data_IF_671623399674
#
_entry.id   IF_671623399674
#
_cell.length_a   1.000
_cell.length_b   1.000
_cell.length_c   1.000
_cell.angle_alpha   90.00
_cell.angle_beta   90.00
_cell.angle_gamma   90.00
#
_symmetry.space_group_name_H-M   'P 1'
#
loop_
_entity.id
_entity.type
_entity.pdbx_description
1 polymer ?
#
# COMPACT_ATOMS: atom_id res chain seq x y z
N UNK A 1 -27.18 -1.55 -7.02
CA UNK A 1 -27.67 -1.28 -5.46
C UNK A 1 -29.18 -1.41 -5.39
N UNK A 2 -29.87 0.01 -6.17
CA UNK A 2 -31.27 0.46 -6.22
C UNK A 2 -31.96 -1.02 -7.09
N UNK A 3 -31.53 -1.33 -8.11
CA UNK A 3 -32.33 -2.39 -8.42
C UNK A 3 -32.33 -3.54 -8.33
N UNK A 4 -31.53 -4.15 -7.71
CA UNK A 4 -31.00 -5.74 -7.44
C UNK A 4 -32.04 -5.65 -6.27
N UNK A 5 -32.07 -4.46 -5.22
CA UNK A 5 -32.86 -4.66 -3.61
C UNK A 5 -34.51 -4.67 -4.33
N UNK A 6 -34.83 -3.96 -5.35
CA UNK A 6 -36.16 -4.30 -6.23
C UNK A 6 -36.64 -5.81 -6.28
N UNK A 7 -34.85 -6.25 -6.81
CA UNK A 7 -35.26 -7.83 -7.57
C UNK A 7 -35.68 -8.50 -6.52
N UNK A 8 -34.79 -8.51 -5.23
CA UNK A 8 -34.67 -9.04 -3.61
C UNK A 8 -36.22 -9.06 -3.63
N UNK A 9 -36.79 -7.87 -3.37
CA UNK A 9 -38.16 -7.31 -2.91
C UNK A 9 -39.57 -8.34 -3.74
N UNK A 10 -38.84 -8.54 -4.97
CA UNK A 10 -40.25 -9.31 -5.62
C UNK A 10 -39.66 -11.05 -5.79
N UNK A 11 -38.63 -11.28 -5.59
CA UNK A 11 -38.44 -12.57 -5.45
C UNK A 11 -39.32 -12.78 -3.67
N UNK A 12 -38.87 -11.81 -2.81
CA UNK A 12 -39.95 -12.31 -1.57
C UNK A 12 -41.02 -12.60 -1.96
N UNK A 13 -41.60 -11.72 -2.68
CA UNK A 13 -43.11 -11.71 -2.62
C UNK A 13 -43.95 -12.90 -3.70
N UNK A 14 -42.73 -13.69 -4.01
CA UNK A 14 -43.07 -14.62 -4.97
C UNK A 14 -42.75 -16.09 -3.94
N UNK A 15 -42.51 -16.50 -2.97
CA UNK A 15 -43.22 -17.08 -2.00
C UNK A 15 -44.19 -16.82 -1.09
N UNK A 16 -45.32 -17.41 -1.98
CA UNK A 16 -46.86 -17.89 -1.58
C UNK A 16 -46.53 -19.13 -0.81
N UNK A 17 -46.19 -18.66 0.83
CA UNK A 17 -46.35 -20.21 1.67
C UNK A 17 -47.88 -20.66 1.14
N UNK A 18 -47.89 -21.64 0.91
CA UNK A 18 -49.44 -22.50 0.35
C UNK A 18 -49.44 -23.24 2.08
N UNK A 19 -50.40 -22.24 2.21
CA UNK A 19 -50.66 -22.58 3.64
C UNK A 19 -52.34 -23.45 3.83
N UNK A 20 -52.56 -23.82 2.95
CA UNK A 20 -53.71 -24.39 2.12
C UNK A 20 -53.80 -25.77 1.51
N UNK A 21 -52.61 -26.57 2.05
CA UNK A 21 -52.70 -28.30 1.66
C UNK A 21 -53.11 -28.44 2.84
N UNK A 22 -53.83 -28.26 4.18
CA UNK A 22 -54.57 -28.95 5.15
C UNK A 22 -56.05 -28.23 5.35
N UNK A 23 -56.47 -27.65 4.74
CA UNK A 23 -58.13 -27.16 4.39
C UNK A 23 -58.84 -26.69 3.12
N UNK A 24 -59.03 -28.36 2.32
CA UNK A 24 -60.38 -28.37 2.12
C UNK A 24 -60.15 -30.05 1.14
N UNK A 25 -61.71 -30.77 1.87
CA UNK A 25 -62.50 -31.25 0.28
C UNK A 25 -63.72 -31.44 1.65
N UNK A 26 -64.38 -30.12 1.05
CA UNK A 26 -65.95 -30.52 0.99
C UNK A 26 -66.65 -29.58 2.26
N UNK A 27 -66.81 -28.49 1.53
CA UNK A 27 -67.76 -27.59 2.65
C UNK A 27 -69.14 -27.41 2.09
N UNK A 28 -69.96 -27.33 3.16
CA UNK A 28 -71.34 -27.03 3.29
C UNK A 28 -72.91 -26.56 2.55
N UNK A 29 -73.47 -27.18 2.77
CA UNK A 29 -74.99 -26.87 1.50
C UNK A 29 -76.34 -27.31 2.18
N UNK A 30 -77.00 -27.03 3.28
CA UNK A 30 -77.76 -27.54 4.14
C UNK A 30 -79.21 -27.57 3.81
N UNK A 31 -80.31 -28.62 3.83
CA UNK A 31 -81.91 -28.71 3.69
C UNK A 31 -82.34 -29.80 4.64
N UNK A 32 -83.43 -29.08 5.74
CA UNK A 32 -83.89 -30.55 6.67
C UNK A 32 -84.35 -30.98 6.48
N UNK A 33 -85.05 -32.10 7.31
CA UNK A 33 -85.81 -33.57 7.32
C UNK A 33 -85.46 -34.11 8.57
N UNK A 34 -86.75 -34.05 9.49
CA UNK A 34 -86.32 -34.55 10.73
C UNK A 34 -86.15 -36.42 10.40
N UNK A 35 -86.06 -37.34 11.41
CA UNK A 35 -86.33 -38.12 12.15
C UNK A 35 -85.63 -38.68 13.52
N UNK A 36 -85.77 -38.70 14.66
CA UNK A 36 -85.36 -39.02 15.58
C UNK A 36 -85.50 -41.12 15.51
N UNK A 37 -84.54 -41.26 15.77
CA UNK A 37 -84.81 -42.16 16.64
C UNK A 37 -84.11 -42.54 18.44
N UNK A 38 -84.79 -42.34 19.47
CA UNK A 38 -83.96 -42.72 20.77
C UNK A 38 -83.73 -44.16 20.62
N UNK A 39 -82.76 -44.33 21.48
CA UNK A 39 -82.17 -45.47 22.19
C UNK A 39 -81.61 -46.28 21.81
N UNK A 40 -80.35 -46.74 21.86
CA UNK A 40 -80.16 -48.03 22.27
C UNK A 40 -78.77 -47.58 23.28
N UNK A 41 -78.47 -48.15 24.54
CA UNK A 41 -77.30 -48.63 25.17
C UNK A 41 -76.71 -49.95 24.79
N UNK A 42 -75.76 -50.57 24.57
CA UNK A 42 -74.73 -51.46 24.18
C UNK A 42 -73.64 -51.34 23.77
N UNK A 43 -72.47 -51.15 24.78
CA UNK A 43 -71.81 -52.21 24.92
C UNK A 43 -70.72 -52.71 24.08
N UNK A 44 -69.45 -53.05 24.68
CA UNK A 44 -67.71 -52.61 24.97
C UNK A 44 -67.80 -53.97 23.20
N UNK A 45 -67.30 -53.01 22.77
CA UNK A 45 -66.73 -53.50 21.02
C UNK A 45 -65.25 -52.99 21.14
N UNK A 46 -64.23 -53.53 21.92
CA UNK A 46 -62.91 -53.21 21.93
C UNK A 46 -62.34 -54.24 21.16
N UNK A 47 -61.81 -54.02 19.69
CA UNK A 47 -60.94 -54.50 18.66
C UNK A 47 -60.86 -52.69 17.44
N UNK A 48 -59.72 -53.01 17.29
CA UNK A 48 -58.33 -53.60 17.32
C UNK A 48 -57.49 -51.74 17.17
N UNK A 49 -57.01 -51.17 18.02
CA UNK A 49 -55.77 -50.16 18.48
C UNK A 49 -54.89 -50.58 18.56
N UNK A 50 -54.25 -50.35 17.31
CA UNK A 50 -53.09 -51.21 17.22
C UNK A 50 -51.27 -50.16 17.69
N UNK A 51 -52.00 -49.33 18.39
CA UNK A 51 -51.01 -48.66 19.71
C UNK A 51 -52.16 -48.12 20.51
N UNK A 52 -51.50 -48.20 21.86
CA UNK A 52 -52.56 -46.68 22.93
C UNK A 52 -51.66 -45.49 22.80
N UNK A 53 -52.30 -44.84 23.29
CA UNK A 53 -51.74 -43.40 23.25
C UNK A 53 -50.64 -42.94 23.73
N UNK A 54 -49.84 -43.92 24.86
CA UNK A 54 -48.88 -44.11 25.79
C UNK A 54 -48.03 -44.49 24.15
N UNK A 55 -47.93 -45.48 23.35
CA UNK A 55 -47.44 -45.56 22.75
C UNK A 55 -47.03 -44.72 21.61
N UNK A 56 -48.22 -44.21 21.20
CA UNK A 56 -47.87 -43.25 20.23
C UNK A 56 -47.01 -41.63 20.97
N UNK A 57 -47.08 -41.22 22.44
CA UNK A 57 -46.43 -40.43 22.86
C UNK A 57 -44.91 -40.74 23.04
N UNK A 58 -44.52 -41.98 23.26
CA UNK A 58 -43.49 -42.58 22.93
C UNK A 58 -42.94 -42.81 21.80
N UNK A 59 -43.25 -42.79 20.55
CA UNK A 59 -42.69 -42.70 19.58
C UNK A 59 -42.55 -41.40 19.06
N UNK A 60 -43.63 -40.32 19.36
CA UNK A 60 -43.64 -38.78 19.43
C UNK A 60 -42.22 -38.44 19.69
N UNK A 61 -42.14 -38.66 21.01
CA UNK A 61 -41.00 -37.73 22.04
C UNK A 61 -39.32 -38.87 21.24
N UNK A 62 -39.43 -40.09 21.02
CA UNK A 62 -38.00 -40.46 20.18
C UNK A 62 -38.20 -39.68 18.74
N UNK A 63 -38.84 -39.29 18.16
CA UNK A 63 -39.01 -38.74 16.81
C UNK A 63 -38.59 -37.24 17.19
N UNK A 64 -38.94 -36.12 18.28
CA UNK A 64 -38.86 -35.12 18.30
C UNK A 64 -37.31 -35.05 19.12
N UNK A 65 -36.79 -36.17 19.67
CA UNK A 65 -35.62 -35.89 20.14
C UNK A 65 -34.45 -36.47 18.89
N UNK A 66 -34.87 -37.19 18.18
CA UNK A 66 -34.37 -37.83 16.90
C UNK A 66 -33.98 -35.64 16.16
N UNK A 67 -35.39 -35.78 15.89
CA UNK A 67 -35.42 -34.59 14.98
C UNK A 67 -34.47 -33.11 15.70
N UNK A 68 -34.31 -33.21 17.06
CA UNK A 68 -33.98 -31.71 18.22
C UNK A 68 -32.14 -32.31 17.87
N UNK A 69 -31.75 -33.71 18.09
CA UNK A 69 -30.79 -33.86 17.66
C UNK A 69 -30.33 -33.61 16.33
N UNK A 70 -30.67 -34.30 15.53
CA UNK A 70 -30.74 -33.85 13.82
C UNK A 70 -30.36 -32.24 13.45
N UNK A 71 -31.65 -31.20 14.06
CA UNK A 71 -31.52 -30.21 13.89
C UNK A 71 -30.41 -29.39 14.56
N UNK A 72 -29.50 -29.44 15.68
CA UNK A 72 -28.53 -29.04 16.98
C UNK A 72 -27.58 -29.51 15.85
N UNK A 73 -27.33 -31.07 15.12
CA UNK A 73 -26.05 -31.27 14.20
C UNK A 73 -25.98 -30.46 13.05
N UNK A 74 -26.87 -30.51 12.35
CA UNK A 74 -27.24 -29.37 11.24
C UNK A 74 -26.82 -27.84 11.54
N UNK A 75 -27.15 -27.57 12.52
CA UNK A 75 -27.09 -25.95 13.09
C UNK A 75 -25.27 -26.02 13.54
N UNK A 76 -24.77 -26.87 14.03
CA UNK A 76 -23.77 -26.97 14.35
C UNK A 76 -22.62 -26.82 13.38
N UNK A 77 -22.60 -27.87 11.87
CA UNK A 77 -22.65 -27.67 11.00
C UNK A 77 -22.52 -26.14 10.31
N UNK A 78 -23.48 -26.01 9.96
CA UNK A 78 -23.65 -24.66 9.34
C UNK A 78 -22.63 -23.43 9.95
N UNK A 79 -23.10 -23.76 10.99
CA UNK A 79 -21.67 -22.40 12.09
C UNK A 79 -20.74 -22.90 11.91
N UNK A 80 -20.23 -24.13 12.12
CA UNK A 80 -18.82 -23.95 12.01
C UNK A 80 -18.33 -23.74 10.39
N UNK A 81 -18.94 -24.43 9.22
CA UNK A 81 -18.65 -23.74 8.13
C UNK A 81 -18.71 -22.24 7.49
N UNK A 82 -19.84 -21.90 8.43
CA UNK A 82 -19.55 -20.43 8.18
C UNK A 82 -18.52 -19.67 9.07
N UNK A 83 -18.40 -20.45 10.23
CA UNK A 83 -16.82 -19.92 10.83
C UNK A 83 -15.52 -19.96 10.22
N UNK A 84 -15.63 -21.15 9.48
CA UNK A 84 -14.83 -21.03 8.21
C UNK A 84 -14.97 -20.23 6.86
N UNK A 85 -15.72 -19.90 6.63
CA UNK A 85 -15.51 -19.09 5.69
C UNK A 85 -15.53 -17.73 5.96
N UNK A 86 -15.82 -17.57 7.40
CA UNK A 86 -15.93 -15.98 7.79
C UNK A 86 -14.36 -15.69 8.56
N UNK A 87 -13.71 -16.64 8.56
CA UNK A 87 -12.28 -16.40 8.92
C UNK A 87 -11.67 -16.36 7.48
N UNK A 88 -11.98 -16.95 6.35
CA UNK A 88 -10.97 -16.64 5.14
C UNK A 88 -11.40 -15.28 4.50
N UNK A 89 -12.57 -15.36 4.88
CA UNK A 89 -13.15 -13.67 3.88
C UNK A 89 -12.71 -12.87 4.60
N UNK A 90 -12.12 -12.64 6.53
CA UNK A 90 -11.79 -11.68 7.26
C UNK A 90 -10.26 -11.50 7.16
N UNK A 91 -10.05 -13.23 6.53
CA UNK A 91 -8.15 -12.60 6.37
C UNK A 91 -8.11 -11.73 5.05
N UNK A 92 -8.82 -12.37 3.92
CA UNK A 92 -8.89 -11.20 2.83
C UNK A 92 -8.81 -10.32 2.63
N UNK A 93 -9.98 -9.41 3.51
CA UNK A 93 -10.54 -8.19 3.59
C UNK A 93 -9.13 -7.92 4.80
N UNK A 94 -8.22 -8.36 5.66
CA UNK A 94 -7.53 -7.95 6.62
C UNK A 94 -6.28 -7.53 5.11
N UNK A 95 -5.80 -8.71 4.09
CA UNK A 95 -4.65 -8.78 3.18
C UNK A 95 -5.23 -7.23 2.35
N UNK A 96 -6.38 -6.96 2.07
CA UNK A 96 -7.21 -6.01 1.08
C UNK A 96 -6.47 -4.96 1.99
N UNK A 97 -7.08 -4.22 2.90
CA UNK A 97 -6.97 -3.45 3.70
C UNK A 97 -5.44 -3.44 3.51
N UNK A 98 -4.66 -4.23 4.32
CA UNK A 98 -2.88 -3.68 4.56
C UNK A 98 -2.43 -3.39 3.10
N UNK A 99 -2.72 -3.79 1.91
CA UNK A 99 -2.78 -3.23 0.34
C UNK A 99 -2.95 -2.37 0.07
N UNK A 100 -4.07 -1.87 0.79
CA UNK A 100 -4.63 -0.37 0.17
C UNK A 100 -3.91 0.71 1.30
N UNK A 101 -3.64 0.13 2.32
CA UNK A 101 -2.95 1.15 3.23
C UNK A 101 -1.64 1.34 2.97
N UNK A 102 -0.98 0.31 2.44
CA UNK A 102 0.86 0.57 1.78
C UNK A 102 -0.28 1.32 0.21
N UNK A 103 -0.91 1.08 -0.14
CA UNK A 103 -0.97 2.02 -1.50
C UNK A 103 -0.93 3.85 -0.78
N UNK A 104 -1.60 3.83 0.02
CA UNK A 104 -2.06 5.41 0.62
C UNK A 104 -0.89 5.99 1.23
N UNK A 105 0.20 4.82 2.09
CA UNK A 105 1.42 5.39 2.16
C UNK A 105 2.39 5.79 1.24
N UNK A 106 2.35 5.04 0.41
CA UNK A 106 3.14 5.01 -0.85
C UNK A 106 2.55 6.59 -1.56
N UNK A 107 1.72 7.01 -2.22
CA UNK A 107 1.37 8.06 -2.42
C UNK A 107 0.97 9.28 -1.59
N UNK A 108 1.32 9.31 0.01
CA UNK A 108 1.39 9.79 0.72
C UNK A 108 2.98 10.26 0.62
N UNK A 109 3.87 9.52 0.55
CA UNK A 109 5.04 10.03 0.69
C UNK A 109 5.30 10.71 -0.57
N UNK A 110 5.08 10.00 -1.36
CA UNK A 110 5.26 10.91 -3.29
C UNK A 110 4.94 11.89 -3.26
N UNK A 111 3.39 12.20 -2.35
CA UNK A 111 3.03 13.75 -2.96
C UNK A 111 3.92 14.60 -1.48
N UNK A 112 4.25 14.19 -0.23
CA UNK A 112 5.18 14.49 0.59
C UNK A 112 6.66 15.08 -0.38
N UNK A 113 7.28 14.18 -0.50
CA UNK A 113 8.44 14.26 -1.50
C UNK A 113 8.05 15.11 -2.30
N UNK A 114 7.21 15.09 -3.17
CA UNK A 114 7.12 16.20 -4.88
C UNK A 114 6.98 17.49 -4.01
N UNK A 115 6.12 17.62 -2.76
CA UNK A 115 5.68 19.05 -2.49
C UNK A 115 7.17 19.12 -1.53
N UNK A 116 7.81 18.91 -0.57
CA UNK A 116 9.22 19.01 -0.37
C UNK A 116 10.36 19.94 -1.51
N UNK A 117 10.21 18.99 -3.03
CA UNK A 117 11.17 19.01 -4.33
C UNK A 117 10.49 20.43 -4.69
N UNK A 118 9.55 20.87 -4.53
CA UNK A 118 9.16 22.14 -5.51
C UNK A 118 9.82 23.37 -4.15
N UNK A 119 9.51 23.25 -3.04
CA UNK A 119 10.08 24.01 -2.04
C UNK A 119 11.98 24.14 -2.21
N UNK A 120 12.24 22.89 -2.07
CA UNK A 120 13.84 22.61 -2.16
C UNK A 120 14.22 23.66 -3.91
N UNK A 121 13.56 22.80 -5.48
CA UNK A 121 13.58 23.80 -6.21
C UNK A 121 13.94 25.04 -6.06
N UNK A 122 12.54 25.78 -5.54
CA UNK A 122 12.59 27.37 -4.87
C UNK A 122 13.50 27.70 -4.15
N UNK A 123 13.94 27.31 -3.60
CA UNK A 123 15.30 27.61 -2.82
C UNK A 123 16.81 27.59 -3.34
N UNK A 124 16.56 26.57 -4.07
CA UNK A 124 17.78 26.46 -5.42
C UNK A 124 17.59 27.59 -6.40
N UNK A 125 16.75 28.19 -6.95
CA UNK A 125 16.27 29.11 -7.97
C UNK A 125 16.36 30.45 -7.27
N UNK A 126 16.37 30.69 -6.21
CA UNK A 126 16.28 31.67 -5.41
C UNK A 126 17.72 31.98 -5.20
N UNK A 127 18.44 31.17 -5.31
CA UNK A 127 20.30 30.81 -5.26
C UNK A 127 20.63 31.41 -6.65
N UNK A 128 19.77 31.01 -7.79
CA UNK A 128 20.40 31.05 -8.87
C UNK A 128 21.05 29.84 -9.50
N UNK A 129 20.78 28.63 -8.84
CA UNK A 129 21.22 27.27 -8.60
C UNK A 129 20.23 26.62 -9.51
N UNK A 130 20.23 25.80 -10.98
CA UNK A 130 19.31 25.20 -11.64
C UNK A 130 20.28 23.90 -11.34
N UNK A 131 19.28 23.23 -10.78
CA UNK A 131 19.65 21.87 -10.39
C UNK A 131 18.70 20.91 -11.63
N UNK A 132 18.93 19.57 -12.20
CA UNK A 132 17.99 18.55 -12.17
C UNK A 132 17.14 17.93 -11.75
N UNK A 133 16.37 17.82 -11.81
CA UNK A 133 14.95 16.81 -11.16
C UNK A 133 15.65 15.35 -9.95
N UNK A 134 16.95 14.49 -10.90
CA UNK A 134 17.34 13.69 -10.32
C UNK A 134 18.18 14.14 -9.16
N UNK A 135 18.79 15.21 -8.98
CA UNK A 135 20.06 15.59 -8.14
C UNK A 135 19.01 16.29 -6.88
N UNK A 136 17.81 16.61 -7.52
CA UNK A 136 16.62 17.42 -6.23
C UNK A 136 16.43 15.76 -5.14
N UNK A 137 15.97 14.91 -6.18
CA UNK A 137 14.82 13.66 -5.46
C UNK A 137 16.33 13.72 -4.27
N UNK A 138 17.65 13.34 -4.78
CA UNK A 138 18.41 12.95 -3.32
C UNK A 138 18.80 13.76 -2.02
N UNK A 139 18.45 15.22 -2.36
CA UNK A 139 18.67 16.36 -1.40
C UNK A 139 17.15 15.93 -0.82
N UNK A 140 16.05 15.66 -1.23
CA UNK A 140 14.98 15.92 -0.26
C UNK A 140 14.46 14.78 0.17
N UNK A 141 14.42 14.92 1.43
CA UNK A 141 13.97 13.90 2.69
C UNK A 141 12.38 13.75 3.16
N UNK A 142 12.18 12.90 4.11
CA UNK A 142 10.83 12.83 4.22
C UNK A 142 10.58 14.16 5.01
N UNK A 143 11.13 14.55 6.02
CA UNK A 143 11.16 15.56 6.82
C UNK A 143 11.62 17.22 5.99
N UNK A 144 10.91 18.28 6.47
CA UNK A 144 11.36 19.16 5.95
C UNK A 144 11.94 20.58 6.33
N UNK A 145 12.53 20.02 8.12
CA UNK A 145 13.76 21.10 7.87
C UNK A 145 14.81 20.29 7.64
N UNK A 146 15.11 18.85 7.63
CA UNK A 146 15.98 18.44 6.88
C UNK A 146 16.08 18.88 5.43
N UNK A 147 15.37 18.39 4.62
CA UNK A 147 15.16 18.99 3.36
C UNK A 147 15.83 20.08 3.37
N UNK A 148 15.14 21.36 4.02
CA UNK A 148 15.81 22.17 3.76
C UNK A 148 17.43 22.89 4.11
N UNK A 149 18.15 22.22 5.40
CA UNK A 149 19.07 22.01 5.78
C UNK A 149 20.38 21.45 4.58
N UNK A 150 19.78 19.98 3.83
CA UNK A 150 20.13 19.54 2.71
C UNK A 150 20.55 20.43 1.78
N UNK A 151 19.53 21.38 1.23
CA UNK A 151 19.79 22.38 0.30
C UNK A 151 20.66 23.55 0.73
N UNK A 152 20.30 24.07 1.65
CA UNK A 152 21.44 25.17 2.33
C UNK A 152 22.60 24.77 2.30
N UNK A 153 23.15 23.40 2.61
CA UNK A 153 24.69 22.84 2.85
C UNK A 153 24.86 23.03 1.65
N UNK A 154 24.40 22.06 0.34
CA UNK A 154 24.44 22.37 -0.87
C UNK A 154 24.63 23.33 -1.80
N UNK A 155 23.59 24.47 -1.29
CA UNK A 155 23.91 25.27 -2.19
C UNK A 155 25.46 26.56 -1.47
N UNK A 156 25.75 26.27 -0.14
CA UNK A 156 26.72 26.74 0.32
C UNK A 156 28.16 26.48 -0.58
N UNK A 157 28.39 24.77 -0.61
CA UNK A 157 29.19 23.81 -0.92
C UNK A 157 29.64 24.20 -2.56
N UNK A 158 28.44 24.47 -2.96
CA UNK A 158 28.13 24.60 -4.44
C UNK A 158 29.14 25.92 -4.69
N UNK A 159 28.46 26.95 -4.33
CA UNK A 159 29.22 28.28 -3.93
C UNK A 159 30.41 28.36 -3.76
N UNK A 160 30.85 27.75 -2.81
CA UNK A 160 32.13 27.89 -2.42
C UNK A 160 33.27 27.33 -3.22
N UNK A 161 32.48 26.10 -4.55
CA UNK A 161 33.31 25.15 -5.18
C UNK A 161 33.35 25.66 -6.88
N UNK A 162 32.31 26.98 -6.54
CA UNK A 162 32.45 27.65 -8.09
C UNK A 162 33.50 28.71 -7.88
N UNK A 163 33.02 29.59 -6.95
CA UNK A 163 34.36 30.69 -6.29
C UNK A 163 35.85 29.64 -6.54
N UNK A 164 36.14 28.93 -5.92
CA UNK A 164 37.30 28.11 -6.31
C UNK A 164 37.82 28.01 -7.71
N UNK A 165 36.68 27.27 -8.50
CA UNK A 165 37.14 26.85 -9.90
C UNK A 165 37.03 28.15 -10.24
N UNK A 166 36.39 29.25 -10.05
CA UNK A 166 36.80 30.64 -10.72
C UNK A 166 37.86 31.00 -10.55
N UNK A 167 38.62 31.51 -9.22
CA UNK A 167 39.56 31.56 -8.77
C UNK A 167 40.89 30.76 -9.84
N UNK A 168 40.69 29.56 -9.84
CA UNK A 168 41.81 28.80 -10.32
C UNK A 168 41.51 29.69 -12.14
N UNK A 169 40.55 29.38 -12.24
CA UNK A 169 40.47 30.11 -13.79
C UNK A 169 40.82 31.31 -14.00
N UNK A 170 40.63 32.27 -13.20
CA UNK A 170 41.07 33.64 -13.41
C UNK A 170 42.50 34.30 -13.14
N UNK A 171 43.33 33.39 -11.96
CA UNK A 171 44.78 32.59 -11.62
C UNK A 171 45.23 32.90 -13.16
N UNK A 172 44.81 32.46 -14.22
CA UNK A 172 45.17 32.23 -15.06
C UNK A 172 46.30 31.37 -15.31
N UNK A 173 46.79 30.65 -17.23
CA UNK A 173 48.08 29.85 -16.88
C UNK A 173 49.19 31.28 -16.31
N UNK A 174 49.41 30.83 -15.11
CA UNK A 174 50.96 31.34 -15.42
C UNK A 174 51.51 30.74 -16.23
N UNK A 175 52.54 32.35 -16.68
CA UNK A 175 53.92 32.33 -17.63
C UNK A 175 54.50 31.22 -17.44
N UNK A 176 54.73 29.71 -17.82
CA UNK A 176 55.42 28.47 -17.71
C UNK A 176 56.58 29.62 -17.47
N UNK A 177 57.37 29.91 -16.27
CA UNK A 177 58.72 30.48 -16.10
C UNK A 177 59.43 29.55 -16.78
N UNK A 178 60.38 30.07 -17.91
CA UNK A 178 60.97 29.63 -19.01
C UNK A 178 62.14 28.70 -18.15
N UNK A 179 62.30 27.50 -17.43
CA UNK A 179 62.86 26.61 -16.37
C UNK A 179 64.73 27.29 -17.63
N UNK A 180 64.94 28.21 -16.69
CA UNK A 180 66.44 29.06 -17.03
C UNK A 180 66.37 29.72 -18.16
N UNK A 181 66.28 30.90 -17.47
CA UNK A 181 67.06 32.22 -16.98
C UNK A 181 68.42 32.12 -16.16
N UNK A 182 68.94 30.92 -16.24
CA UNK A 182 70.28 30.76 -15.42
C UNK A 182 70.90 32.04 -15.47
N UNK A 183 70.93 33.03 -15.04
CA UNK A 183 71.90 34.02 -14.69
C UNK A 183 73.69 33.02 -14.74
N UNK A 184 73.99 33.54 -16.30
CA UNK A 184 75.27 32.72 -16.31
C UNK A 184 76.47 32.95 -15.36
N UNK A 185 76.93 31.25 -14.57
CA UNK A 185 77.54 31.58 -13.80
C UNK A 185 78.96 32.06 -14.02
N UNK A 186 79.52 32.83 -12.97
CA UNK A 186 81.11 32.55 -13.39
C UNK A 186 82.12 30.96 -13.75
N UNK A 187 81.05 29.72 -13.29
CA UNK A 187 81.50 28.17 -13.53
C UNK A 187 81.13 28.10 -14.62
N UNK A 188 79.99 28.68 -15.29
CA UNK A 188 79.44 27.99 -16.87
C UNK A 188 80.34 28.71 -17.57
N UNK A 189 80.91 29.87 -17.47
CA UNK A 189 81.52 30.91 -18.35
C UNK A 189 82.83 30.36 -18.64
N UNK A 190 83.85 29.81 -17.63
CA UNK A 190 84.65 29.14 -17.61
C UNK A 190 84.64 27.59 -17.71
N UNK A 191 83.43 26.86 -18.18
CA UNK A 191 83.39 25.75 -18.81
C UNK A 191 83.28 25.71 -20.24
N UNK A 192 83.38 26.79 -20.75
CA UNK A 192 83.63 26.98 -22.20
C UNK A 192 84.17 26.54 -22.64
N UNK A 193 84.40 25.19 -23.73
CA UNK A 193 85.78 24.51 -24.08
C UNK A 193 86.54 25.49 -25.33
N UNK A 194 85.68 26.52 -25.84
CA UNK A 194 86.87 27.15 -26.95
C UNK A 194 87.13 28.72 -26.37
N UNK A 195 88.79 28.65 -26.65
CA UNK A 195 89.38 29.68 -25.54
C UNK A 195 88.62 31.40 -25.86
N UNK A 196 88.47 31.40 -27.26
CA UNK A 196 88.19 32.84 -27.71
C UNK A 196 86.66 33.30 -27.30
N UNK A 197 85.93 32.42 -27.30
CA UNK A 197 84.38 32.42 -26.81
C UNK A 197 84.39 32.82 -25.54
N UNK A 198 85.34 31.49 -24.70
CA UNK A 198 85.36 32.28 -23.46
C UNK A 198 85.79 33.62 -22.42
N UNK A 199 87.00 34.17 -23.42
CA UNK A 199 87.02 35.28 -23.20
C UNK A 199 86.03 36.49 -23.64
N UNK A 200 85.73 36.15 -24.76
CA UNK A 200 84.34 37.25 -24.94
C UNK A 200 83.46 37.13 -23.57
N UNK A 201 83.15 35.74 -23.50
CA UNK A 201 81.55 36.39 -22.51
C UNK A 201 82.37 36.71 -21.22
N UNK A 202 83.76 36.42 -20.68
CA UNK A 202 84.06 36.83 -20.03
C UNK A 202 84.21 38.30 -20.08
N UNK A 203 84.41 38.52 -20.93
CA UNK A 203 84.94 40.68 -21.28
C UNK A 203 83.09 41.05 -21.38
N UNK A 204 82.21 40.28 -22.22
CA UNK A 204 80.64 40.50 -21.70
C UNK A 204 79.86 40.99 -20.55
N UNK A 205 80.24 40.22 -19.39
CA UNK A 205 80.22 39.44 -18.30
C UNK A 205 80.95 40.48 -17.28
N UNK A 206 81.70 41.29 -17.06
CA UNK A 206 83.14 41.43 -16.29
C UNK A 206 82.67 41.56 -14.56
N UNK A 207 81.61 41.59 -14.19
CA UNK A 207 81.02 42.33 -12.83
C UNK A 207 81.10 40.26 -12.47
N UNK A 208 81.35 39.56 -13.10
CA UNK A 208 81.27 38.03 -12.96
C UNK A 208 82.97 37.44 -12.59
N UNK A 209 83.74 38.60 -12.91
CA UNK A 209 85.51 38.13 -12.70
C UNK A 209 86.31 39.10 -12.06
N UNK A 210 85.88 40.38 -11.42
CA UNK A 210 86.23 41.25 -10.64
C UNK A 210 87.11 40.46 -9.40
#
# INVERSE_FOLDING_TARGET
>A
MKKELEELLKLSHKRNFNLQLFADDGGEGGSGGTDDPEDKSGDDEKEDKKYTDEDVNNIINRKFAEWEKRQKEKSAKAAEAERLKNMTEEEKRKHEMEELQKKIAGYEKEKAIGAMTKVARGILNDSKIVVNDELLVNLVAEDAETTKANVENFVKNFNDAVQKAVAEALRGKTPRLKDGSKELTKEDILKIKNRTERQKAMAEHPELFR
#
